data_IF_645758677836
#
_entry.id   IF_645758677836
#
_cell.length_a   1.000
_cell.length_b   1.000
_cell.length_c   1.000
_cell.angle_alpha   90.00
_cell.angle_beta   90.00
_cell.angle_gamma   90.00
#
_symmetry.space_group_name_H-M   'P 1'
#
loop_
_entity.id
_entity.type
_entity.pdbx_description
1 polymer ?
#
# COMPACT_ATOMS: atom_id res chain seq x y z
N UNK A 1 76.73 -60.18 11.18
CA UNK A 1 77.48 -58.88 12.34
C UNK A 1 77.20 -57.62 11.90
N UNK A 2 76.24 -56.44 12.74
CA UNK A 2 76.61 -55.10 12.80
C UNK A 2 76.88 -54.54 11.01
N UNK A 3 75.54 -53.68 10.90
CA UNK A 3 76.09 -52.45 10.78
C UNK A 3 74.96 -51.07 11.68
N UNK A 4 74.67 -50.27 12.44
CA UNK A 4 74.07 -49.54 13.07
C UNK A 4 73.87 -48.19 12.26
N UNK A 5 72.34 -48.07 12.28
CA UNK A 5 72.05 -47.01 12.08
C UNK A 5 71.93 -45.89 13.08
N UNK A 6 71.90 -44.38 12.61
CA UNK A 6 72.52 -43.42 13.46
C UNK A 6 71.16 -42.53 14.28
N UNK A 7 70.85 -42.66 15.54
CA UNK A 7 69.90 -41.89 16.02
C UNK A 7 69.96 -40.38 15.77
N UNK A 8 69.19 -39.72 15.78
CA UNK A 8 69.40 -38.47 15.89
C UNK A 8 67.95 -37.92 16.78
N UNK A 9 68.06 -37.64 17.86
CA UNK A 9 67.21 -37.60 19.66
C UNK A 9 67.03 -35.68 19.61
N UNK A 10 65.65 -35.50 19.79
CA UNK A 10 65.50 -34.21 19.62
C UNK A 10 65.13 -34.08 21.38
N UNK A 11 65.22 -32.76 21.70
CA UNK A 11 65.13 -32.68 23.13
C UNK A 11 64.21 -32.88 24.05
N UNK A 12 64.15 -33.08 25.29
CA UNK A 12 62.93 -34.12 26.54
C UNK A 12 62.38 -32.52 26.93
N UNK A 13 60.75 -33.66 27.20
CA UNK A 13 59.76 -32.94 27.81
C UNK A 13 59.81 -32.51 29.07
N UNK A 14 59.20 -30.96 29.27
CA UNK A 14 59.05 -31.00 30.94
C UNK A 14 57.89 -31.55 31.91
N UNK A 15 58.18 -31.58 33.02
CA UNK A 15 56.90 -32.26 34.02
C UNK A 15 55.86 -30.93 34.22
N UNK A 16 54.58 -31.35 34.68
CA UNK A 16 53.57 -30.66 35.03
C UNK A 16 53.56 -30.05 36.53
N UNK A 17 52.82 -29.19 36.54
CA UNK A 17 52.55 -28.88 38.34
C UNK A 17 50.57 -28.76 38.21
N UNK A 18 50.40 -28.81 39.25
CA UNK A 18 48.62 -28.52 39.58
C UNK A 18 48.25 -27.30 39.30
N UNK A 19 47.22 -26.41 39.35
CA UNK A 19 46.43 -25.47 39.77
C UNK A 19 46.19 -24.64 41.11
N UNK A 20 46.75 -23.84 41.87
CA UNK A 20 46.42 -23.75 43.34
C UNK A 20 45.31 -22.64 43.21
N UNK A 21 44.32 -22.96 43.94
CA UNK A 21 42.91 -22.63 44.18
C UNK A 21 43.02 -21.05 44.97
N UNK A 22 42.19 -20.12 44.60
CA UNK A 22 42.17 -19.14 44.56
C UNK A 22 41.47 -18.45 45.74
N UNK A 23 41.67 -17.57 46.86
CA UNK A 23 41.08 -16.69 47.45
C UNK A 23 39.57 -16.02 47.20
N UNK A 24 38.43 -15.56 47.42
CA UNK A 24 36.64 -14.84 47.33
C UNK A 24 37.64 -13.32 47.40
N UNK A 25 37.10 -12.66 46.25
CA UNK A 25 37.36 -10.92 46.32
C UNK A 25 36.57 -10.14 47.74
N UNK A 26 36.86 -9.80 48.66
CA UNK A 26 36.24 -8.90 49.14
C UNK A 26 35.49 -7.48 48.54
N UNK A 27 34.30 -7.11 48.70
CA UNK A 27 33.50 -6.27 47.74
C UNK A 27 34.40 -4.81 48.59
N UNK A 28 35.02 -3.90 48.17
CA UNK A 28 35.21 -3.00 48.52
C UNK A 28 34.08 -1.67 48.53
N UNK A 29 33.09 -1.41 48.80
CA UNK A 29 31.91 -0.75 49.18
C UNK A 29 32.85 0.95 48.95
N UNK A 30 32.39 1.75 48.04
CA UNK A 30 32.46 2.76 47.94
C UNK A 30 31.69 4.07 48.30
N UNK A 31 32.10 4.82 48.89
CA UNK A 31 31.35 6.06 49.46
C UNK A 31 30.89 7.10 48.36
N UNK A 32 30.38 6.57 47.73
CA UNK A 32 29.47 7.86 46.52
C UNK A 32 28.46 7.77 46.39
N UNK A 33 27.35 7.69 47.57
CA UNK A 33 26.05 7.40 47.62
C UNK A 33 25.60 8.47 48.32
N UNK A 34 26.42 9.44 48.82
CA UNK A 34 25.80 10.87 49.75
C UNK A 34 25.10 11.76 48.93
N UNK A 35 25.74 11.98 47.07
CA UNK A 35 24.80 12.90 46.14
C UNK A 35 23.80 12.57 45.55
N UNK A 36 23.02 11.69 45.73
CA UNK A 36 21.66 11.56 45.00
C UNK A 36 20.78 11.50 45.72
N UNK A 37 20.16 11.38 46.98
CA UNK A 37 19.57 11.71 48.11
C UNK A 37 19.14 13.40 47.93
N UNK A 38 19.85 14.19 47.65
CA UNK A 38 18.91 15.48 47.64
C UNK A 38 18.42 16.12 46.62
N UNK A 39 18.63 15.22 45.31
CA UNK A 39 17.73 15.58 44.41
C UNK A 39 16.32 14.95 44.32
N UNK A 40 15.68 14.29 45.00
CA UNK A 40 14.64 13.61 45.32
C UNK A 40 13.59 13.92 45.99
N UNK A 41 13.92 15.33 47.31
CA UNK A 41 13.11 16.16 47.79
C UNK A 41 12.72 17.14 47.54
N UNK A 42 13.10 17.30 45.90
CA UNK A 42 12.40 18.62 45.52
C UNK A 42 11.16 18.65 44.41
N UNK A 43 11.40 16.91 44.44
CA UNK A 43 9.80 16.61 42.98
C UNK A 43 8.85 16.56 44.15
N UNK A 44 8.46 16.22 45.20
CA UNK A 44 7.47 16.34 46.02
C UNK A 44 6.42 17.16 46.53
N UNK A 45 6.86 18.53 46.07
CA UNK A 45 6.50 19.66 46.53
C UNK A 45 5.72 20.63 45.45
N UNK A 46 5.99 20.05 44.30
CA UNK A 46 5.05 20.30 43.02
C UNK A 46 4.18 20.07 42.43
N UNK A 47 3.40 18.85 43.32
CA UNK A 47 2.61 18.49 42.77
C UNK A 47 0.93 18.56 43.77
N UNK A 48 1.44 19.75 44.29
CA UNK A 48 -0.01 20.00 45.08
C UNK A 48 -0.67 21.52 44.67
N UNK A 49 0.08 22.36 43.92
CA UNK A 49 -0.25 23.59 43.29
C UNK A 49 -1.27 23.50 42.16
N UNK A 50 -1.43 22.73 41.70
CA UNK A 50 -2.09 22.48 40.28
C UNK A 50 -3.69 21.76 40.34
N UNK A 51 -4.33 22.13 41.32
CA UNK A 51 -5.61 21.26 41.94
C UNK A 51 -6.56 22.64 42.62
N UNK A 52 -6.62 23.72 42.60
CA UNK A 52 -7.51 24.37 42.78
C UNK A 52 -7.19 25.70 42.09
N UNK A 53 -7.96 26.33 40.47
CA UNK A 53 -8.15 27.18 40.34
C UNK A 53 -6.94 27.69 39.15
N UNK A 54 -6.84 27.96 37.66
CA UNK A 54 -8.65 28.83 37.41
C UNK A 54 -9.25 28.76 36.23
N UNK A 55 -10.20 27.92 36.90
CA UNK A 55 -11.35 27.96 35.84
C UNK A 55 -12.12 29.11 35.99
N UNK A 56 -11.38 30.08 35.09
CA UNK A 56 -12.05 31.50 34.99
C UNK A 56 -11.44 32.51 34.24
N UNK A 57 -11.03 32.68 33.02
CA UNK A 57 -10.11 32.80 31.97
C UNK A 57 -10.43 32.35 30.62
N UNK A 58 -11.96 32.75 29.69
CA UNK A 58 -11.91 32.47 28.36
C UNK A 58 -13.67 32.34 28.21
N UNK A 59 -14.62 33.06 28.63
CA UNK A 59 -15.64 33.48 27.85
C UNK A 59 -15.08 34.14 26.76
N UNK A 60 -14.72 33.62 25.65
CA UNK A 60 -14.21 34.39 24.63
C UNK A 60 -16.02 34.92 24.32
N UNK A 61 -16.58 35.82 23.90
CA UNK A 61 -17.69 36.41 23.25
C UNK A 61 -17.75 35.87 21.82
N UNK A 62 -18.99 35.28 21.74
CA UNK A 62 -19.63 34.89 20.26
C UNK A 62 -19.56 36.41 19.31
N UNK A 63 -19.07 36.15 18.86
CA UNK A 63 -19.30 37.41 17.48
C UNK A 63 -20.54 36.25 16.21
N UNK A 64 -21.28 37.33 16.56
CA UNK A 64 -21.92 36.92 15.74
C UNK A 64 -22.97 37.29 14.43
N UNK A 65 -21.57 37.84 13.70
CA UNK A 65 -21.90 38.01 12.31
C UNK A 65 -21.49 37.15 10.80
N UNK A 66 -21.12 35.57 11.24
CA UNK A 66 -20.75 34.92 10.45
C UNK A 66 -21.62 33.90 9.84
N UNK A 67 -22.98 33.85 10.51
CA UNK A 67 -23.85 32.75 10.27
C UNK A 67 -24.66 33.04 8.78
N UNK A 68 -24.87 33.72 8.08
CA UNK A 68 -25.23 34.51 6.69
C UNK A 68 -24.69 33.92 5.57
N UNK A 69 -23.45 33.26 5.31
CA UNK A 69 -22.66 32.96 4.60
C UNK A 69 -22.79 31.76 3.79
N UNK A 70 -23.34 30.56 5.16
CA UNK A 70 -23.23 29.34 4.76
C UNK A 70 -24.59 29.01 4.25
N UNK A 71 -25.07 29.07 2.97
CA UNK A 71 -26.25 28.68 2.24
C UNK A 71 -25.55 27.71 2.05
N UNK A 72 -26.32 26.38 2.63
CA UNK A 72 -26.02 25.20 2.28
C UNK A 72 -26.96 25.02 1.05
N UNK A 73 -26.12 23.92 -0.20
CA UNK A 73 -26.52 23.49 -1.06
C UNK A 73 -27.78 22.32 -0.75
N UNK A 74 -27.99 22.39 0.22
CA UNK A 74 -29.34 21.81 0.89
C UNK A 74 -31.00 22.71 0.27
N UNK A 75 -30.50 24.22 0.44
CA UNK A 75 -31.40 25.22 0.53
C UNK A 75 -31.99 25.32 -0.82
N UNK A 76 -30.97 24.87 -1.72
CA UNK A 76 -31.40 25.08 -3.10
C UNK A 76 -32.06 24.13 -3.81
N UNK A 77 -32.01 23.21 -3.34
CA UNK A 77 -32.67 21.52 -3.49
C UNK A 77 -34.45 21.61 -3.00
N UNK A 78 -35.00 22.74 -2.20
CA UNK A 78 -35.83 22.73 -1.76
C UNK A 78 -36.89 23.48 -2.81
N UNK A 79 -36.27 24.54 -3.53
CA UNK A 79 -37.23 25.59 -4.10
C UNK A 79 -37.25 25.16 -5.93
N UNK A 80 -36.20 24.09 -6.37
CA UNK A 80 -35.93 23.40 -7.51
C UNK A 80 -37.48 22.49 -7.63
N UNK A 81 -38.56 22.25 -6.77
CA UNK A 81 -39.03 21.11 -6.80
C UNK A 81 -40.79 21.73 -8.10
N UNK A 82 -39.44 21.85 -9.10
CA UNK A 82 -40.71 22.36 -10.88
C UNK A 82 -41.57 21.00 -11.29
N UNK A 83 -42.75 20.66 -10.31
CA UNK A 83 -43.81 21.02 -11.28
C UNK A 83 -43.62 19.87 -12.86
N UNK A 84 -44.33 18.77 -12.36
CA UNK A 84 -44.40 17.77 -13.52
C UNK A 84 -46.03 18.53 -14.31
N UNK A 85 -46.18 19.13 -14.63
CA UNK A 85 -47.33 18.57 -15.61
C UNK A 85 -47.63 17.75 -16.34
N UNK A 86 -48.06 17.00 -16.02
CA UNK A 86 -49.26 15.76 -16.74
C UNK A 86 -50.32 16.44 -17.25
N UNK A 87 -50.19 16.78 -18.57
CA UNK A 87 -51.61 17.26 -19.27
C UNK A 87 -52.32 15.83 -19.49
N UNK A 88 -53.12 15.77 -18.93
CA UNK A 88 -54.56 14.65 -19.11
C UNK A 88 -54.94 15.02 -20.40
N UNK A 89 -54.54 14.97 -21.72
CA UNK A 89 -55.92 14.44 -22.70
C UNK A 89 -55.34 13.82 -23.78
N UNK A 90 -55.67 12.92 -24.56
CA UNK A 90 -55.33 12.25 -25.93
C UNK A 90 -54.53 10.96 -26.11
N UNK A 91 -55.14 9.73 -25.97
CA UNK A 91 -55.24 8.85 -26.64
C UNK A 91 -54.34 7.89 -26.84
N UNK A 92 -53.93 6.49 -26.98
CA UNK A 92 -52.80 5.44 -27.19
C UNK A 92 -52.90 5.27 -28.70
N UNK A 93 -51.65 5.67 -29.48
CA UNK A 93 -51.10 5.69 -30.15
C UNK A 93 -49.75 4.78 -30.69
N UNK A 94 -49.70 3.23 -30.89
CA UNK A 94 -49.20 2.51 -31.25
C UNK A 94 -47.45 2.35 -31.75
N UNK A 95 -46.78 1.51 -31.28
CA UNK A 95 -45.32 1.75 -30.98
C UNK A 95 -44.42 1.66 -31.92
N UNK A 96 -43.80 2.54 -32.38
CA UNK A 96 -42.95 3.19 -33.57
C UNK A 96 -41.78 1.72 -33.03
N UNK A 97 -41.64 0.99 -34.23
CA UNK A 97 -40.50 0.37 -34.22
C UNK A 97 -39.44 1.08 -34.40
N UNK A 98 -38.43 1.11 -33.51
CA UNK A 98 -37.03 1.34 -33.82
C UNK A 98 -36.05 0.35 -34.66
N UNK A 99 -35.72 0.05 -35.64
CA UNK A 99 -34.97 -0.64 -36.69
C UNK A 99 -33.84 -0.82 -35.86
N UNK A 100 -33.35 -1.89 -35.37
CA UNK A 100 -31.96 -2.14 -34.69
C UNK A 100 -30.76 -2.52 -36.09
N UNK A 101 -30.01 -1.21 -36.36
CA UNK A 101 -28.96 -0.98 -37.17
C UNK A 101 -27.83 -2.48 -36.51
N UNK A 102 -27.81 -3.52 -37.55
CA UNK A 102 -26.78 -4.37 -37.41
C UNK A 102 -25.79 -3.18 -37.51
N UNK A 103 -24.36 -3.82 -36.72
CA UNK A 103 -22.94 -3.55 -36.47
C UNK A 103 -22.41 -5.18 -36.53
N UNK A 104 -21.65 -5.04 -37.58
CA UNK A 104 -20.37 -5.92 -37.50
C UNK A 104 -19.41 -5.77 -36.90
N UNK A 105 -19.07 -6.21 -35.71
CA UNK A 105 -17.67 -6.03 -35.30
C UNK A 105 -16.95 -7.50 -35.66
N UNK A 106 -16.10 -7.34 -36.72
CA UNK A 106 -14.93 -8.49 -37.11
C UNK A 106 -13.92 -8.28 -35.96
N UNK A 107 -14.17 -9.56 -35.19
CA UNK A 107 -13.03 -9.81 -34.30
C UNK A 107 -12.21 -11.51 -35.22
N UNK A 108 -11.58 -11.29 -35.57
CA UNK A 108 -10.63 -12.63 -36.31
C UNK A 108 -10.70 -13.18 -35.05
N UNK A 109 -10.80 -14.90 -35.00
CA UNK A 109 -10.12 -15.55 -33.71
C UNK A 109 -8.58 -16.04 -34.22
N UNK A 110 -8.17 -15.66 -32.91
CA UNK A 110 -6.63 -16.42 -32.72
C UNK A 110 -6.27 -16.76 -31.34
N UNK A 111 -6.67 -18.09 -30.75
CA UNK A 111 -6.32 -18.81 -30.13
C UNK A 111 -5.50 -18.70 -29.06
N UNK A 112 -6.03 -18.84 -27.55
CA UNK A 112 -5.48 -19.50 -26.35
C UNK A 112 -4.16 -20.49 -27.04
N UNK A 113 -2.75 -19.80 -25.80
CA UNK A 113 -2.05 -20.94 -25.84
C UNK A 113 -2.50 -21.95 -24.57
N UNK A 114 -2.75 -23.07 -24.51
CA UNK A 114 -2.47 -24.33 -23.36
C UNK A 114 -1.06 -24.50 -22.88
N UNK A 115 -1.02 -24.39 -21.66
CA UNK A 115 0.13 -24.09 -20.70
C UNK A 115 0.33 -25.46 -20.71
N UNK A 116 1.99 -25.91 -20.74
CA UNK A 116 2.98 -27.21 -20.64
C UNK A 116 4.19 -26.82 -20.38
N UNK A 117 5.03 -27.45 -19.17
CA UNK A 117 6.45 -26.32 -18.61
C UNK A 117 7.49 -26.94 -18.64
N UNK A 118 8.77 -25.95 -19.06
CA UNK A 118 9.85 -26.61 -18.29
C UNK A 118 11.06 -25.02 -18.89
N UNK A 119 11.89 -25.21 -17.74
CA UNK A 119 13.08 -23.68 -17.43
C UNK A 119 13.49 -23.46 -19.29
N UNK A 120 13.66 -22.65 -19.50
CA UNK A 120 14.96 -21.75 -19.75
C UNK A 120 15.46 -20.70 -19.46
N UNK A 121 16.62 -20.02 -18.75
CA UNK A 121 16.80 -18.56 -18.58
C UNK A 121 17.24 -18.19 -19.95
N UNK A 122 17.13 -17.27 -20.13
CA UNK A 122 17.55 -16.79 -21.36
C UNK A 122 17.42 -15.19 -21.01
N UNK A 123 18.27 -14.72 -20.95
CA UNK A 123 18.44 -12.95 -20.37
C UNK A 123 18.02 -12.31 -21.68
N UNK A 124 16.57 -11.75 -22.09
CA UNK A 124 16.81 -11.31 -23.49
C UNK A 124 16.93 -9.55 -23.04
N UNK A 125 18.37 -8.87 -23.28
CA UNK A 125 18.33 -7.41 -23.36
C UNK A 125 16.92 -7.21 -23.63
N UNK A 126 15.86 -6.59 -22.92
CA UNK A 126 14.92 -5.66 -23.90
C UNK A 126 15.40 -4.64 -23.67
N UNK A 127 14.76 -4.12 -25.42
CA UNK A 127 14.79 -2.59 -25.22
C UNK A 127 14.34 -2.02 -23.71
N UNK A 128 14.82 -1.37 -22.81
CA UNK A 128 14.53 -0.62 -21.75
C UNK A 128 13.34 0.22 -22.51
N UNK A 129 11.85 -0.41 -21.73
CA UNK A 129 10.67 0.40 -21.56
C UNK A 129 11.35 1.98 -20.89
N UNK A 130 11.28 3.39 -21.33
CA UNK A 130 11.49 4.07 -20.27
C UNK A 130 10.33 4.83 -20.24
N UNK A 131 9.19 4.59 -18.95
CA UNK A 131 8.01 5.41 -18.71
C UNK A 131 8.10 6.52 -19.28
N UNK A 132 7.00 7.09 -19.53
CA UNK A 132 6.83 8.49 -19.93
C UNK A 132 6.62 9.11 -18.34
N UNK A 133 6.63 10.55 -17.93
CA UNK A 133 6.36 10.71 -16.40
C UNK A 133 4.46 10.91 -16.75
N UNK A 134 3.88 10.25 -15.87
CA UNK A 134 2.59 10.66 -15.53
C UNK A 134 2.17 11.64 -14.38
N UNK A 135 1.75 12.54 -14.26
CA UNK A 135 0.95 13.34 -13.49
C UNK A 135 -0.50 13.23 -13.51
N UNK A 136 -1.02 12.72 -12.43
CA UNK A 136 -2.38 12.65 -12.12
C UNK A 136 -3.62 13.25 -12.06
N UNK A 137 -4.70 13.56 -12.55
CA UNK A 137 -5.51 14.27 -12.00
C UNK A 137 -6.09 14.42 -10.79
N UNK A 138 -6.25 15.55 -10.49
CA UNK A 138 -6.45 15.13 -8.88
C UNK A 138 -7.91 14.64 -8.94
N UNK A 139 -8.31 13.89 -7.73
CA UNK A 139 -9.55 13.42 -7.38
C UNK A 139 -9.71 12.28 -8.18
N UNK A 140 -8.69 11.84 -9.23
CA UNK A 140 -8.92 10.50 -10.04
C UNK A 140 -8.42 9.34 -9.24
N UNK A 141 -8.97 8.16 -9.92
CA UNK A 141 -8.11 7.19 -9.00
C UNK A 141 -6.63 6.79 -9.12
N UNK A 142 -5.84 7.18 -10.45
CA UNK A 142 -4.35 8.01 -10.32
C UNK A 142 -3.57 8.79 -9.68
N UNK A 143 -4.33 9.60 -9.03
CA UNK A 143 -4.18 10.38 -7.70
C UNK A 143 -4.02 9.54 -6.41
N UNK A 144 -4.88 9.06 -6.29
CA UNK A 144 -4.71 8.03 -5.09
C UNK A 144 -4.19 7.59 -5.14
N UNK A 145 -3.60 6.46 -6.52
CA UNK A 145 -2.13 5.73 -6.14
C UNK A 145 -1.59 6.20 -6.51
N UNK A 146 -1.09 7.72 -7.13
CA UNK A 146 0.14 8.16 -6.87
C UNK A 146 0.52 8.21 -5.66
N UNK A 147 -0.53 8.94 -4.84
CA UNK A 147 -0.09 9.04 -3.47
C UNK A 147 0.63 7.61 -2.15
N UNK A 148 -0.04 6.80 -3.21
CA UNK A 148 0.26 5.69 -2.36
C UNK A 148 1.12 4.23 -2.84
N UNK A 149 1.48 5.20 -4.10
CA UNK A 149 2.84 4.76 -4.70
C UNK A 149 4.13 5.52 -3.80
N UNK A 150 4.09 6.89 -3.66
CA UNK A 150 4.83 7.81 -3.23
C UNK A 150 5.05 7.09 -1.09
N UNK A 151 4.08 6.76 -0.77
CA UNK A 151 4.23 6.44 0.49
C UNK A 151 4.40 5.13 0.64
N UNK A 152 4.96 4.16 -0.31
CA UNK A 152 5.66 3.06 -0.65
C UNK A 152 7.34 2.97 -0.54
N UNK A 153 7.49 4.71 -0.54
CA UNK A 153 8.67 4.92 -1.53
C UNK A 153 9.15 4.09 -2.89
N UNK A 154 8.24 4.17 -3.61
CA UNK A 154 8.35 4.35 -5.24
C UNK A 154 8.42 5.26 -5.83
N UNK A 155 8.92 5.31 -6.79
CA UNK A 155 9.44 6.40 -7.68
C UNK A 155 8.31 6.91 -8.52
N UNK A 156 8.42 7.65 -9.56
CA UNK A 156 7.74 8.42 -10.32
C UNK A 156 7.47 7.15 -11.95
N UNK A 157 8.49 6.65 -11.77
CA UNK A 157 8.64 5.50 -13.06
C UNK A 157 8.03 4.24 -12.56
N UNK A 158 7.78 4.00 -11.21
CA UNK A 158 7.14 2.86 -10.56
C UNK A 158 5.76 3.15 -10.74
N UNK A 159 5.24 4.40 -10.51
CA UNK A 159 4.20 5.22 -11.09
C UNK A 159 3.62 4.65 -12.43
N UNK A 160 4.21 5.27 -12.88
CA UNK A 160 3.92 4.93 -14.77
C UNK A 160 4.04 4.14 -15.07
N UNK A 161 4.85 3.04 -14.46
CA UNK A 161 4.49 1.20 -14.88
C UNK A 161 3.13 0.82 -14.76
N UNK A 162 2.58 1.69 -13.66
CA UNK A 162 1.59 0.93 -12.83
C UNK A 162 0.34 1.85 -14.02
N UNK A 163 0.32 3.11 -14.03
CA UNK A 163 -0.24 3.59 -14.93
C UNK A 163 -0.47 2.82 -16.53
N UNK A 164 0.54 2.12 -16.36
CA UNK A 164 0.61 1.32 -18.05
C UNK A 164 -0.41 0.09 -17.70
N UNK A 165 0.14 -0.37 -16.80
CA UNK A 165 -0.36 -1.58 -16.37
C UNK A 165 -2.00 -1.83 -16.29
N UNK A 166 -2.42 -0.96 -15.38
CA UNK A 166 -3.99 -0.83 -14.77
C UNK A 166 -4.64 -0.22 -16.05
N UNK A 167 -4.48 0.57 -17.34
CA UNK A 167 -4.68 0.86 -17.89
C UNK A 167 -5.13 -0.12 -19.30
N UNK A 168 -4.16 -0.79 -19.44
CA UNK A 168 -4.58 -2.72 -19.87
C UNK A 168 -5.33 -3.41 -19.59
N UNK A 169 -5.24 -3.27 -18.15
CA UNK A 169 -6.33 -4.22 -16.91
C UNK A 169 -7.95 -3.14 -17.32
N UNK A 170 -8.03 -2.22 -16.85
CA UNK A 170 -9.41 -2.10 -16.44
C UNK A 170 -9.90 -0.59 -17.59
N UNK A 171 -8.85 0.15 -17.72
CA UNK A 171 -8.48 1.73 -18.08
C UNK A 171 -8.89 2.43 -16.85
N UNK A 172 -8.67 2.03 -15.68
CA UNK A 172 -8.65 2.77 -14.39
C UNK A 172 -10.12 2.87 -13.45
N UNK A 173 -11.22 2.22 -13.96
CA UNK A 173 -12.63 2.01 -14.02
C UNK A 173 -12.71 0.99 -12.54
N UNK A 174 -13.44 1.43 -11.78
CA UNK A 174 -13.89 1.04 -10.21
C UNK A 174 -14.86 -0.19 -10.71
N UNK A 175 -15.30 -0.16 -11.20
CA UNK A 175 -16.83 -1.17 -12.07
C UNK A 175 -16.16 -1.80 -12.84
N UNK A 176 -14.79 -2.05 -13.45
CA UNK A 176 -14.37 -2.94 -14.85
C UNK A 176 -14.80 -4.79 -14.27
N UNK A 177 -15.59 -5.34 -14.86
CA UNK A 177 -15.78 -6.41 -15.22
C UNK A 177 -15.98 -7.15 -15.71
N UNK A 178 -15.11 -8.34 -15.87
CA UNK A 178 -14.95 -9.54 -17.02
C UNK A 178 -15.81 -10.49 -16.84
N UNK A 179 -16.44 -10.45 -17.94
CA UNK A 179 -17.74 -11.71 -17.86
C UNK A 179 -17.42 -12.92 -17.79
N UNK A 180 -15.94 -12.83 -18.76
CA UNK A 180 -15.11 -14.72 -19.46
C UNK A 180 -14.45 -14.36 -17.83
N UNK A 181 -13.93 -13.86 -17.78
CA UNK A 181 -13.04 -14.61 -16.32
C UNK A 181 -13.67 -14.31 -14.73
N UNK A 182 -14.41 -13.33 -15.30
CA UNK A 182 -14.89 -12.71 -13.51
C UNK A 182 -14.00 -11.78 -12.82
N UNK A 183 -13.22 -11.68 -13.40
CA UNK A 183 -12.17 -10.60 -13.07
C UNK A 183 -12.92 -8.75 -12.74
N UNK A 184 -12.70 -8.55 -11.35
CA UNK A 184 -13.53 -7.25 -11.28
C UNK A 184 -12.00 -5.58 -10.77
N UNK A 185 -12.32 -4.84 -11.23
CA UNK A 185 -12.10 -3.29 -10.53
C UNK A 185 -10.81 -3.15 -11.12
N UNK A 186 -9.84 -2.11 -10.71
CA UNK A 186 -9.22 -1.65 -11.13
C UNK A 186 -8.11 -2.86 -11.60
N UNK A 187 -7.74 -3.78 -10.63
CA UNK A 187 -6.35 -4.40 -10.69
C UNK A 187 -7.18 -5.80 -11.62
N UNK A 188 -7.70 -6.04 -11.80
CA UNK A 188 -8.81 -6.90 -12.63
C UNK A 188 -8.63 -8.27 -11.73
N UNK A 189 -8.75 -8.09 -10.47
CA UNK A 189 -8.52 -8.86 -9.76
C UNK A 189 -9.30 -10.37 -9.48
N UNK A 190 -8.80 -11.58 -9.24
CA UNK A 190 -9.65 -12.71 -9.80
C UNK A 190 -9.70 -13.67 -7.94
N UNK A 191 -10.97 -14.06 -7.71
CA UNK A 191 -11.80 -13.45 -7.62
C UNK A 191 -12.11 -12.03 -7.01
N UNK A 192 -13.15 -11.11 -7.34
CA UNK A 192 -12.71 -9.99 -6.77
C UNK A 192 -13.37 -9.42 -5.30
N UNK A 193 -13.68 -10.48 -4.70
CA UNK A 193 -13.24 -10.35 -3.53
C UNK A 193 -12.27 -10.61 -2.19
N UNK A 194 -11.20 -11.15 -2.93
CA UNK A 194 -10.19 -10.73 -2.73
C UNK A 194 -9.71 -9.38 -2.03
N UNK A 195 -9.81 -8.81 -2.65
CA UNK A 195 -9.82 -6.93 -2.20
C UNK A 195 -10.74 -7.02 -0.80
N UNK A 196 -11.43 -7.34 -0.23
CA UNK A 196 -12.17 -7.13 0.80
C UNK A 196 -11.21 -7.49 1.87
N UNK A 197 -9.85 -7.70 1.91
CA UNK A 197 -8.97 -8.01 2.81
C UNK A 197 -8.26 -6.65 2.94
N UNK A 198 -8.75 -6.04 2.07
CA UNK A 198 -8.29 -4.25 1.89
C UNK A 198 -9.05 -3.47 2.52
N UNK A 199 -10.52 -3.77 2.39
CA UNK A 199 -11.31 -3.07 3.18
C UNK A 199 -12.94 -3.52 2.19
N UNK A 200 -14.03 -3.29 3.56
CA UNK A 200 -15.21 -4.39 3.00
C UNK A 200 -15.80 -3.52 1.88
N UNK A 201 -15.67 -2.13 1.51
CA UNK A 201 -16.18 -1.65 0.34
C UNK A 201 -15.44 -1.57 -0.92
N UNK A 202 -14.52 -2.93 -1.05
CA UNK A 202 -13.86 -2.76 -1.88
C UNK A 202 -14.63 -2.84 -3.54
N UNK A 203 -15.96 -2.99 -3.65
CA UNK A 203 -16.15 -3.32 -4.53
C UNK A 203 -16.64 -2.04 -5.25
N UNK A 204 -16.85 -1.19 -4.48
CA UNK A 204 -17.30 0.48 -5.07
C UNK A 204 -16.21 1.51 -4.65
N UNK A 205 -15.08 1.55 -3.42
CA UNK A 205 -14.29 2.28 -3.29
C UNK A 205 -12.97 2.25 -4.35
N UNK A 206 -12.21 2.91 -4.80
CA UNK A 206 -11.27 2.75 -5.79
C UNK A 206 -9.77 2.76 -4.88
N UNK A 207 -9.85 3.63 -3.58
CA UNK A 207 -8.55 3.65 -2.47
C UNK A 207 -8.25 2.12 -1.72
N UNK A 208 -9.61 0.95 -1.79
CA UNK A 208 -9.87 -0.54 -1.37
C UNK A 208 -8.99 -0.27 -2.41
N UNK A 209 -9.27 -0.65 -4.00
CA UNK A 209 -9.19 -1.44 -4.65
C UNK A 209 -7.94 -1.37 -4.96
N UNK A 210 -6.62 0.15 -4.95
CA UNK A 210 -5.68 0.58 -5.35
C UNK A 210 -4.99 -0.12 -3.80
N UNK A 211 -5.41 0.01 -2.62
CA UNK A 211 -4.71 -0.59 -1.80
C UNK A 211 -4.43 -1.83 -1.65
N UNK A 212 -5.30 -3.10 -2.20
CA UNK A 212 -5.03 -4.34 -2.34
C UNK A 212 -4.01 -4.53 -3.48
N UNK A 213 -4.25 -4.02 -4.49
CA UNK A 213 -3.52 -4.13 -5.54
C UNK A 213 -2.20 -3.73 -5.76
N UNK A 214 -1.88 -2.74 -5.18
CA UNK A 214 -0.52 -2.78 -4.85
C UNK A 214 -0.02 -3.19 -3.46
N UNK A 215 -0.45 -3.46 -2.89
CA UNK A 215 0.29 -4.96 -1.80
C UNK A 215 -0.07 -5.98 -2.78
N UNK A 216 -0.67 -6.47 -3.67
CA UNK A 216 -0.16 -7.97 -4.40
C UNK A 216 0.95 -7.57 -5.41
N UNK A 217 1.17 -6.56 -6.05
CA UNK A 217 2.43 -5.86 -6.67
C UNK A 217 3.04 -6.32 -6.05
N UNK A 218 3.48 -5.66 -4.88
CA UNK A 218 4.73 -5.41 -3.96
C UNK A 218 5.10 -6.83 -3.80
N UNK A 219 3.64 -7.79 -3.29
CA UNK A 219 4.07 -8.92 -2.96
C UNK A 219 4.88 -10.35 -3.75
N UNK A 220 4.14 -9.89 -4.92
CA UNK A 220 4.27 -10.71 -5.91
C UNK A 220 5.57 -10.65 -6.96
N UNK A 221 5.75 -9.46 -7.45
CA UNK A 221 6.64 -8.64 -8.60
C UNK A 221 7.50 -8.02 -7.85
N UNK A 222 7.57 -7.46 -6.32
CA UNK A 222 8.47 -6.52 -5.96
C UNK A 222 7.98 -5.04 -6.19
N UNK A 223 8.11 -4.16 -7.47
CA UNK A 223 7.35 -3.64 -7.62
C UNK A 223 6.04 -3.17 -9.21
N UNK A 224 5.96 -2.35 -9.23
CA UNK A 224 5.27 -2.10 -10.23
C UNK A 224 5.92 -2.28 -11.25
N UNK A 225 6.74 -1.84 -12.11
CA UNK A 225 7.92 -2.37 -13.19
C UNK A 225 8.03 -3.08 -13.41
N UNK A 226 8.33 -4.01 -12.07
CA UNK A 226 8.44 -5.84 -12.19
C UNK A 226 7.19 -6.28 -12.38
N UNK A 227 6.07 -6.23 -12.31
CA UNK A 227 4.61 -6.58 -12.79
C UNK A 227 4.19 -6.20 -14.31
N UNK A 228 4.47 -5.16 -14.52
CA UNK A 228 4.87 -4.52 -15.96
C UNK A 228 5.52 -5.36 -17.07
N UNK A 229 6.94 -5.38 -16.59
CA UNK A 229 7.69 -5.86 -17.32
C UNK A 229 6.84 -7.73 -17.31
N UNK A 230 6.44 -8.01 -16.51
CA UNK A 230 5.67 -9.60 -16.21
C UNK A 230 4.47 -9.82 -17.32
N UNK A 231 3.67 -8.51 -17.08
CA UNK A 231 2.80 -8.53 -18.15
C UNK A 231 2.86 -8.40 -19.79
N UNK A 232 4.17 -7.89 -19.89
CA UNK A 232 4.39 -7.62 -21.15
C UNK A 232 5.16 -8.94 -21.61
N UNK A 233 5.47 -10.05 -20.98
CA UNK A 233 6.01 -10.93 -21.49
C UNK A 233 5.01 -12.05 -21.46
N UNK A 234 4.00 -12.29 -20.63
CA UNK A 234 3.69 -13.40 -20.67
C UNK A 234 2.23 -12.99 -20.75
N UNK A 235 1.38 -11.95 -20.23
CA UNK A 235 0.01 -11.23 -20.80
C UNK A 235 -0.85 -11.01 -20.08
N UNK A 236 -0.27 -11.46 -18.54
CA UNK A 236 -0.69 -11.53 -17.64
C UNK A 236 -0.01 -11.25 -16.45
N UNK A 237 -0.52 -10.48 -15.19
CA UNK A 237 0.28 -10.42 -14.13
C UNK A 237 -0.67 -10.44 -12.76
#
# INVERSE_FOLDING_TARGET
MRRHEAETVTAPAAAPSAPRATPPATARWSRRRGVVGVFAAFCAIGFVAAYVGPTGAALAEANDDDAAAAVSIYKSSIDEAQTLVTSEDAQPQEAASLDRGGYTVYVAPKETPKPAPKSASSSSSGTRWTPPFVSPDPGSAQAIAYDMVKARGWGDDEFACLVALWNKESGWRVNAYNRGSGAYGIPQALPGSKMGSAGADWETNPATQIAWGLGYIGGRYGTPCGAWGHSQSTGWY
#
